data_IF_293553480593
#
_entry.id   IF_293553480593
#
_cell.length_a   1.000
_cell.length_b   1.000
_cell.length_c   1.000
_cell.angle_alpha   90.00
_cell.angle_beta   90.00
_cell.angle_gamma   90.00
#
_symmetry.space_group_name_H-M   'P 1'
#
loop_
_entity.id
_entity.type
_entity.pdbx_description
1 polymer ?
#
# COMPACT_ATOMS: atom_id res chain seq x y z
N UNK A 1 45.20 46.36 -10.53
CA UNK A 1 44.54 47.19 -11.44
C UNK A 1 43.21 46.49 -11.42
N UNK A 2 42.18 46.91 -10.90
CA UNK A 2 40.73 46.43 -10.00
C UNK A 2 39.92 46.80 -11.54
N UNK A 3 39.65 46.09 -12.69
CA UNK A 3 38.69 46.49 -13.91
C UNK A 3 37.65 45.88 -13.65
N UNK A 4 36.40 47.06 -14.11
CA UNK A 4 35.01 46.77 -13.76
C UNK A 4 34.93 46.95 -15.30
N UNK A 5 33.97 45.56 -15.56
CA UNK A 5 33.02 45.13 -17.00
C UNK A 5 31.91 44.97 -16.60
N UNK A 6 31.02 46.53 -17.53
CA UNK A 6 29.49 45.99 -17.30
C UNK A 6 29.40 46.11 -19.00
N UNK A 7 28.15 44.67 -18.66
CA UNK A 7 27.78 44.53 -19.94
C UNK A 7 26.91 42.95 -19.78
N UNK A 8 26.62 42.76 -20.91
CA UNK A 8 25.62 40.96 -21.19
C UNK A 8 26.71 39.99 -21.71
N UNK A 9 27.72 39.45 -21.34
CA UNK A 9 28.66 38.32 -21.67
C UNK A 9 27.50 37.04 -22.08
N UNK A 10 28.26 36.59 -23.34
CA UNK A 10 27.90 35.37 -24.03
C UNK A 10 29.12 34.51 -24.25
N UNK A 11 29.51 33.58 -23.72
CA UNK A 11 30.55 32.49 -23.97
C UNK A 11 30.57 31.61 -23.32
N UNK A 12 30.77 30.47 -23.61
CA UNK A 12 31.04 28.84 -23.12
C UNK A 12 32.08 28.61 -22.08
N UNK A 13 32.89 29.56 -21.22
CA UNK A 13 33.57 29.19 -20.54
C UNK A 13 34.10 30.81 -19.97
N UNK A 14 33.74 31.65 -18.42
CA UNK A 14 33.83 32.27 -18.46
C UNK A 14 34.60 32.31 -17.59
N UNK A 15 35.66 32.93 -16.98
CA UNK A 15 37.03 32.69 -15.67
C UNK A 15 36.97 34.54 -15.51
N UNK A 16 36.86 34.62 -14.23
CA UNK A 16 36.89 36.21 -13.60
C UNK A 16 38.17 35.90 -12.62
N UNK A 17 38.92 36.86 -12.75
CA UNK A 17 40.25 37.00 -11.60
C UNK A 17 39.43 37.54 -10.11
N UNK A 18 40.58 36.77 -9.26
CA UNK A 18 39.97 37.36 -8.44
C UNK A 18 40.68 39.26 -8.28
N UNK A 19 39.46 40.27 -7.52
CA UNK A 19 39.16 41.49 -7.58
C UNK A 19 38.52 42.19 -8.91
N UNK A 20 38.07 41.38 -9.63
CA UNK A 20 37.25 41.82 -10.86
C UNK A 20 35.84 41.88 -10.26
N UNK A 21 35.28 42.84 -10.65
CA UNK A 21 33.88 42.79 -10.70
C UNK A 21 33.16 42.90 -11.93
N UNK A 22 32.02 42.30 -11.98
CA UNK A 22 31.16 42.47 -12.74
C UNK A 22 29.46 42.87 -12.69
N UNK A 23 28.98 43.24 -13.28
CA UNK A 23 27.91 44.01 -13.14
C UNK A 23 27.29 43.84 -14.62
N UNK A 24 26.06 42.26 -14.99
CA UNK A 24 25.64 42.40 -16.10
C UNK A 24 24.91 41.05 -16.38
N UNK A 25 24.40 40.30 -17.04
CA UNK A 25 24.20 38.92 -17.39
C UNK A 25 24.84 38.19 -18.14
N UNK A 26 24.77 37.20 -17.36
CA UNK A 26 25.84 36.40 -18.14
C UNK A 26 25.15 34.95 -18.88
N UNK A 27 25.00 34.73 -20.24
CA UNK A 27 24.58 33.90 -21.39
C UNK A 27 25.51 33.01 -21.57
N UNK A 28 25.42 31.83 -20.61
CA UNK A 28 26.77 30.61 -21.36
C UNK A 28 26.33 30.04 -22.32
N UNK A 29 25.20 30.48 -23.40
CA UNK A 29 24.21 29.84 -24.29
C UNK A 29 24.92 28.08 -24.47
N UNK A 30 24.80 27.66 -24.00
CA UNK A 30 25.16 26.11 -24.38
C UNK A 30 24.31 25.65 -25.71
N UNK A 31 24.81 25.58 -26.77
CA UNK A 31 24.93 24.56 -27.82
C UNK A 31 24.13 23.30 -27.04
N UNK A 32 22.94 23.01 -26.80
CA UNK A 32 22.48 21.79 -26.29
C UNK A 32 23.72 20.91 -26.29
N UNK A 33 23.47 21.21 -24.29
CA UNK A 33 24.50 20.12 -23.51
C UNK A 33 23.82 18.89 -23.95
N UNK A 34 25.03 18.23 -24.62
CA UNK A 34 24.45 16.47 -24.59
C UNK A 34 24.07 16.40 -22.86
N UNK A 35 22.71 15.81 -23.20
CA UNK A 35 22.37 15.54 -21.97
C UNK A 35 23.20 14.61 -21.23
N UNK A 36 23.53 15.04 -20.62
CA UNK A 36 24.70 14.34 -19.50
C UNK A 36 23.28 13.45 -18.47
N UNK A 37 23.55 12.01 -19.10
CA UNK A 37 22.42 11.16 -19.19
C UNK A 37 22.17 11.74 -17.51
N UNK A 38 20.55 12.18 -17.39
CA UNK A 38 20.29 12.87 -15.75
C UNK A 38 20.92 12.19 -14.97
N UNK A 39 21.63 12.36 -13.97
CA UNK A 39 22.12 11.44 -12.96
C UNK A 39 20.71 10.92 -12.32
N UNK A 40 20.59 10.07 -12.94
CA UNK A 40 19.65 9.00 -12.28
C UNK A 40 20.54 8.91 -11.00
N UNK A 41 19.95 9.70 -10.04
CA UNK A 41 20.31 9.09 -8.51
C UNK A 41 20.96 7.94 -8.63
N UNK A 42 22.37 7.45 -8.68
CA UNK A 42 22.87 6.27 -8.95
C UNK A 42 22.22 5.24 -7.62
N UNK A 43 21.28 4.62 -8.40
CA UNK A 43 20.79 3.74 -7.11
C UNK A 43 21.69 2.55 -6.73
N UNK A 44 22.38 3.16 -5.74
CA UNK A 44 23.33 2.15 -5.16
C UNK A 44 22.84 0.46 -5.17
N UNK A 45 23.56 -0.07 -6.67
CA UNK A 45 23.71 -1.24 -6.96
C UNK A 45 23.26 -1.91 -5.87
N UNK A 46 22.61 -2.41 -5.28
CA UNK A 46 23.04 -3.73 -3.56
C UNK A 46 23.65 -4.97 -4.37
N UNK A 47 24.83 -4.94 -4.10
CA UNK A 47 25.73 -6.13 -3.96
C UNK A 47 25.89 -7.14 -2.95
N UNK A 48 25.52 -8.31 -3.20
CA UNK A 48 25.55 -9.30 -2.78
C UNK A 48 26.48 -10.63 -2.48
N UNK A 49 26.71 -11.26 -1.80
CA UNK A 49 27.68 -12.50 -1.92
C UNK A 49 27.36 -13.70 -1.74
N UNK A 50 27.36 -14.40 -2.64
CA UNK A 50 26.90 -16.04 -2.89
C UNK A 50 27.12 -16.77 -1.35
N UNK A 51 26.36 -17.18 -0.46
CA UNK A 51 26.74 -17.91 0.84
C UNK A 51 26.49 -19.55 0.83
N UNK A 52 25.06 -19.57 -0.31
CA UNK A 52 24.72 -20.69 -0.85
C UNK A 52 26.17 -22.00 -1.93
N UNK A 53 25.94 -23.37 -1.88
CA UNK A 53 27.12 -23.80 -2.49
C UNK A 53 26.98 -23.19 -4.14
N UNK A 54 25.31 -22.92 -4.39
CA UNK A 54 25.38 -22.28 -5.97
C UNK A 54 23.96 -21.54 -5.95
N UNK A 55 23.92 -20.45 -6.71
CA UNK A 55 23.14 -19.48 -7.09
C UNK A 55 22.30 -20.01 -8.64
N UNK A 56 21.45 -20.29 -8.99
CA UNK A 56 21.03 -20.55 -10.49
C UNK A 56 20.66 -18.86 -10.98
N UNK A 57 20.99 -18.73 -12.25
CA UNK A 57 20.78 -17.80 -12.71
C UNK A 57 19.60 -18.26 -13.85
N UNK A 58 18.77 -18.27 -14.51
CA UNK A 58 17.55 -18.17 -15.24
C UNK A 58 17.36 -16.70 -16.31
N UNK A 59 16.82 -17.18 -17.91
CA UNK A 59 16.96 -16.37 -18.47
C UNK A 59 15.40 -15.25 -18.28
N UNK A 60 14.56 -16.29 -17.43
CA UNK A 60 13.65 -15.33 -17.16
C UNK A 60 13.19 -15.67 -15.71
N UNK A 61 11.89 -15.01 -15.23
CA UNK A 61 11.39 -14.65 -14.07
C UNK A 61 10.45 -15.54 -13.72
N UNK A 62 10.56 -17.01 -13.55
CA UNK A 62 10.03 -18.32 -13.86
C UNK A 62 10.58 -19.23 -13.00
N UNK A 63 10.21 -20.22 -12.95
CA UNK A 63 10.89 -21.91 -12.83
C UNK A 63 11.05 -22.70 -13.95
N UNK A 64 10.23 -22.14 -14.91
CA UNK A 64 10.02 -22.73 -16.28
C UNK A 64 11.10 -22.25 -17.08
N UNK A 65 11.82 -21.07 -16.95
CA UNK A 65 12.94 -20.31 -17.73
C UNK A 65 14.20 -21.40 -17.56
N UNK A 66 15.28 -21.46 -18.56
CA UNK A 66 16.14 -22.39 -18.78
C UNK A 66 17.11 -21.96 -17.53
N UNK A 67 17.84 -22.70 -16.62
CA UNK A 67 19.13 -22.34 -15.95
C UNK A 67 20.04 -21.50 -17.21
N UNK A 68 20.84 -20.08 -17.33
CA UNK A 68 21.82 -19.91 -17.73
C UNK A 68 23.64 -20.07 -17.47
N UNK A 69 23.05 -19.67 -16.09
CA UNK A 69 24.88 -19.62 -15.45
C UNK A 69 23.98 -20.31 -13.76
N UNK A 70 25.05 -20.54 -13.22
CA UNK A 70 25.40 -21.17 -11.61
C UNK A 70 26.71 -20.23 -11.58
N UNK A 71 26.18 -19.54 -10.17
CA UNK A 71 27.28 -18.12 -9.45
C UNK A 71 27.66 -19.22 -8.15
N UNK A 72 28.96 -19.01 -8.21
CA UNK A 72 29.10 -20.03 -6.63
C UNK A 72 29.37 -19.61 -5.59
N UNK A 73 29.76 -20.19 -4.63
CA UNK A 73 29.88 -19.45 -3.25
C UNK A 73 30.78 -18.52 -3.52
N UNK A 74 30.77 -17.34 -2.50
CA UNK A 74 31.50 -16.27 -2.09
C UNK A 74 31.70 -15.49 -3.50
N UNK A 75 31.44 -15.83 -4.90
CA UNK A 75 31.10 -14.78 -6.02
C UNK A 75 29.83 -13.56 -5.98
N UNK A 76 30.24 -12.56 -5.95
CA UNK A 76 29.32 -11.21 -5.76
C UNK A 76 27.97 -11.23 -7.15
N UNK A 77 27.23 -10.71 -6.62
CA UNK A 77 26.00 -10.33 -7.50
C UNK A 77 25.75 -8.92 -7.39
N UNK A 78 25.24 -8.23 -8.46
CA UNK A 78 24.18 -6.92 -8.33
C UNK A 78 22.78 -6.60 -8.42
N UNK A 79 22.43 -6.66 -7.77
CA UNK A 79 20.57 -6.51 -8.06
C UNK A 79 20.29 -5.38 -8.27
N UNK A 80 19.80 -5.64 -9.37
CA UNK A 80 19.35 -4.92 -11.29
C UNK A 80 17.95 -4.17 -10.67
N UNK A 81 17.18 -5.26 -10.58
CA UNK A 81 15.73 -5.29 -10.26
C UNK A 81 14.93 -6.33 -10.17
N UNK A 82 14.16 -6.10 -9.37
CA UNK A 82 13.06 -6.88 -9.16
C UNK A 82 11.35 -7.31 -9.73
N UNK A 83 11.03 -8.65 -9.81
CA UNK A 83 9.85 -8.91 -10.13
C UNK A 83 9.40 -10.14 -9.79
N UNK A 84 8.13 -9.85 -8.58
CA UNK A 84 7.54 -10.63 -8.12
C UNK A 84 8.43 -11.39 -7.38
N UNK A 85 8.73 -12.72 -7.41
CA UNK A 85 9.60 -13.65 -7.02
C UNK A 85 10.73 -13.83 -7.25
N UNK A 86 11.73 -12.53 -8.01
CA UNK A 86 12.52 -13.14 -8.89
C UNK A 86 13.28 -11.86 -8.80
N UNK A 87 14.80 -12.01 -8.40
CA UNK A 87 15.44 -11.02 -9.02
C UNK A 87 16.76 -10.44 -9.68
N UNK A 88 16.14 -10.22 -11.12
CA UNK A 88 17.79 -9.57 -11.81
C UNK A 88 18.66 -9.59 -11.39
N UNK A 89 19.94 -10.15 -11.49
CA UNK A 89 20.81 -9.97 -11.09
C UNK A 89 22.15 -9.89 -12.31
N UNK A 90 23.09 -9.22 -11.98
CA UNK A 90 24.49 -9.32 -12.92
C UNK A 90 25.46 -9.72 -12.35
N UNK A 91 26.29 -10.58 -12.59
CA UNK A 91 27.44 -11.22 -12.21
C UNK A 91 28.54 -10.29 -12.31
N UNK A 92 29.74 -10.76 -11.75
CA UNK A 92 31.16 -9.50 -11.77
C UNK A 92 31.80 -9.95 -13.09
N UNK A 93 31.22 -10.84 -14.02
CA UNK A 93 31.41 -11.01 -15.07
C UNK A 93 30.81 -10.49 -16.36
N UNK A 94 29.42 -9.25 -15.95
CA UNK A 94 28.67 -8.66 -16.50
C UNK A 94 27.16 -9.58 -17.24
N UNK A 95 27.44 -11.04 -16.37
CA UNK A 95 25.90 -11.79 -17.19
C UNK A 95 25.27 -11.44 -16.24
N UNK A 96 23.84 -11.05 -16.87
CA UNK A 96 22.56 -10.70 -16.31
C UNK A 96 21.74 -12.17 -16.41
N UNK A 97 21.00 -12.20 -15.18
CA UNK A 97 20.16 -13.24 -14.83
C UNK A 97 19.16 -13.27 -13.96
N UNK A 98 18.43 -13.67 -13.81
CA UNK A 98 17.01 -13.81 -13.13
C UNK A 98 17.43 -15.11 -11.35
N UNK A 99 17.54 -14.65 -10.67
CA UNK A 99 17.95 -15.44 -9.17
C UNK A 99 16.34 -15.33 -8.80
N UNK A 100 16.04 -16.62 -7.85
CA UNK A 100 14.89 -16.91 -6.99
C UNK A 100 14.64 -16.10 -6.04
N UNK A 101 14.12 -15.29 -5.39
CA UNK A 101 13.96 -14.50 -4.44
C UNK A 101 14.16 -15.46 -3.34
N UNK A 102 13.67 -16.71 -2.65
CA UNK A 102 14.26 -17.46 -1.78
C UNK A 102 15.38 -17.78 -1.77
N UNK A 103 16.16 -17.93 -3.07
CA UNK A 103 17.73 -18.47 -2.77
C UNK A 103 18.35 -17.05 -2.79
N UNK A 104 18.11 -15.86 -2.67
CA UNK A 104 19.20 -14.41 -2.82
C UNK A 104 18.50 -14.12 -1.17
N UNK A 105 17.62 -14.41 -0.63
CA UNK A 105 17.33 -14.19 1.00
C UNK A 105 18.62 -14.55 1.83
N UNK A 106 19.61 -15.91 1.25
CA UNK A 106 20.65 -16.91 1.76
C UNK A 106 21.79 -15.99 1.23
N UNK A 107 21.91 -15.29 0.74
CA UNK A 107 22.73 -14.01 0.32
C UNK A 107 23.24 -13.25 1.15
N UNK A 108 24.54 -12.84 1.33
CA UNK A 108 25.03 -11.85 2.31
C UNK A 108 25.15 -10.57 1.68
N UNK A 109 25.28 -9.51 2.61
CA UNK A 109 25.89 -8.09 2.59
C UNK A 109 26.70 -8.25 2.23
N UNK A 110 27.81 -6.78 2.29
CA UNK A 110 29.00 -6.37 2.33
C UNK A 110 29.77 -6.44 3.67
N UNK A 111 28.80 -6.15 4.91
CA UNK A 111 29.06 -5.99 6.67
C UNK A 111 28.72 -7.79 6.59
N UNK A 112 28.46 -8.89 5.80
CA UNK A 112 28.67 -10.23 6.30
C UNK A 112 26.72 -10.29 7.17
N UNK A 113 26.11 -9.59 6.74
CA UNK A 113 24.61 -9.63 7.42
C UNK A 113 24.00 -10.37 6.19
N UNK A 114 22.81 -10.93 6.46
CA UNK A 114 21.80 -11.86 5.70
C UNK A 114 21.20 -10.91 4.58
N UNK A 115 20.78 -10.56 3.70
CA UNK A 115 20.23 -9.79 2.46
C UNK A 115 18.95 -9.94 3.04
N UNK A 116 17.94 -8.63 3.55
CA UNK A 116 16.40 -8.76 4.28
C UNK A 116 16.28 -8.23 2.61
N UNK A 117 15.17 -8.99 2.56
CA UNK A 117 14.78 -8.73 1.33
C UNK A 117 13.07 -9.13 2.09
N UNK A 118 12.52 -7.87 1.79
CA UNK A 118 10.89 -8.55 2.10
C UNK A 118 10.48 -9.19 1.09
N UNK A 119 10.39 -10.27 1.82
CA UNK A 119 9.82 -11.80 1.22
C UNK A 119 8.64 -11.56 1.02
N UNK A 120 7.09 -10.84 0.66
CA UNK A 120 5.95 -11.31 0.39
C UNK A 120 5.42 -12.38 0.79
N UNK A 121 5.92 -13.28 1.81
CA UNK A 121 5.93 -13.78 2.93
C UNK A 121 5.11 -13.22 4.21
N UNK A 122 4.47 -14.15 5.11
CA UNK A 122 3.60 -14.04 6.48
C UNK A 122 4.45 -12.62 6.75
N UNK A 123 5.41 -12.09 6.94
CA UNK A 123 6.20 -11.27 8.00
C UNK A 123 6.04 -9.98 6.69
N UNK A 124 5.96 -10.02 5.66
CA UNK A 124 5.63 -8.48 4.89
C UNK A 124 4.16 -8.03 5.13
N UNK A 125 2.88 -9.34 5.69
CA UNK A 125 1.75 -8.66 5.59
C UNK A 125 1.41 -8.11 7.05
N UNK A 126 2.35 -8.09 8.00
CA UNK A 126 2.12 -7.72 9.31
C UNK A 126 3.27 -6.27 9.06
N UNK A 127 4.20 -6.31 8.94
CA UNK A 127 5.31 -5.28 8.33
C UNK A 127 4.63 -3.82 8.31
N UNK A 128 3.22 -3.69 7.59
CA UNK A 128 2.33 -2.54 7.37
C UNK A 128 2.00 -1.88 8.42
N UNK A 129 1.60 -0.75 8.79
CA UNK A 129 0.54 0.08 10.04
C UNK A 129 -0.70 0.06 9.63
N UNK A 130 -0.58 0.96 8.21
CA UNK A 130 -2.03 1.04 7.25
C UNK A 130 -2.67 0.21 6.47
N UNK A 131 -3.74 0.69 6.57
CA UNK A 131 -4.51 0.09 5.54
C UNK A 131 -6.37 1.00 5.26
N UNK A 132 -6.21 1.15 3.79
CA UNK A 132 -7.17 1.60 2.72
C UNK A 132 -8.37 0.67 2.23
N UNK A 133 -9.30 0.19 1.87
CA UNK A 133 -10.27 0.00 1.57
C UNK A 133 -11.51 0.35 1.01
N UNK A 134 -12.36 -0.35 -0.23
CA UNK A 134 -13.80 0.16 -0.66
C UNK A 134 -13.95 -1.39 -0.15
N UNK A 135 -15.36 -1.29 0.19
CA UNK A 135 -16.27 -2.76 0.62
C UNK A 135 -17.73 -1.94 -0.15
N UNK A 136 -18.29 -3.65 -0.53
CA UNK A 136 -19.77 -3.26 -0.92
C UNK A 136 -20.38 -4.11 -0.53
N UNK A 137 -21.49 -4.19 0.14
CA UNK A 137 -22.43 -5.41 0.73
C UNK A 137 -24.06 -5.11 1.03
N UNK A 138 -24.31 -5.60 1.91
CA UNK A 138 -26.45 -5.18 2.17
C UNK A 138 -25.98 -5.13 3.51
N UNK A 139 -27.15 -3.95 4.08
CA UNK A 139 -27.24 -3.35 5.43
C UNK A 139 -28.87 -3.90 5.86
N UNK A 140 -28.79 -5.03 6.42
CA UNK A 140 -30.71 -5.21 6.51
C UNK A 140 -31.45 -4.93 5.51
N UNK A 141 -31.03 -5.39 4.43
CA UNK A 141 -31.71 -5.92 2.49
C UNK A 141 -31.48 -4.16 2.00
N UNK A 142 -30.80 -3.12 2.52
CA UNK A 142 -30.19 -2.29 1.83
C UNK A 142 -28.84 -2.50 1.41
N UNK A 143 -28.70 -2.21 -0.21
CA UNK A 143 -26.98 -1.77 -0.67
C UNK A 143 -26.05 -1.17 0.16
N UNK A 144 -25.08 -1.44 0.54
CA UNK A 144 -23.89 -0.74 1.25
C UNK A 144 -22.89 -0.85 0.21
N UNK A 145 -22.13 0.80 0.68
CA UNK A 145 -21.17 0.87 0.26
C UNK A 145 -20.28 1.48 1.09
N UNK A 146 -19.12 0.99 1.44
CA UNK A 146 -18.21 1.36 2.81
C UNK A 146 -16.78 1.77 2.39
N UNK A 147 -16.48 2.64 2.92
CA UNK A 147 -14.72 3.09 2.82
C UNK A 147 -14.01 2.36 4.10
N UNK A 148 -13.18 2.02 4.41
CA UNK A 148 -12.51 1.71 6.00
C UNK A 148 -11.10 2.73 5.82
N UNK A 149 -10.59 2.46 6.78
CA UNK A 149 -8.82 2.96 6.97
C UNK A 149 -8.94 2.49 8.75
N UNK A 150 -7.47 1.41 8.68
CA UNK A 150 -7.24 1.23 9.78
C UNK A 150 -6.07 1.02 10.22
N UNK A 151 -5.39 1.35 11.17
CA UNK A 151 -4.42 1.29 12.03
C UNK A 151 -4.02 0.38 12.42
N UNK A 152 -2.35 -0.65 12.71
CA UNK A 152 -2.13 -1.53 12.96
C UNK A 152 -1.95 -1.29 14.47
N UNK A 153 -1.96 -1.99 15.47
CA UNK A 153 -1.91 -1.53 17.18
C UNK A 153 -0.47 -2.47 17.45
N UNK A 154 -0.52 -3.62 16.89
CA UNK A 154 0.52 -5.05 16.78
C UNK A 154 -0.20 -5.75 15.57
N UNK A 155 0.53 -6.72 15.38
CA UNK A 155 0.47 -7.62 14.60
C UNK A 155 -1.39 -8.29 14.34
N UNK A 156 -1.59 -8.69 15.44
CA UNK A 156 -3.35 -9.43 15.96
C UNK A 156 -3.93 -8.02 16.25
N UNK A 157 -3.79 -6.74 16.40
CA UNK A 157 -4.48 -5.54 17.09
C UNK A 157 -4.54 -4.85 15.94
N UNK A 158 -5.61 -4.09 15.63
CA UNK A 158 -5.87 -3.00 14.77
C UNK A 158 -7.41 -2.27 15.08
N UNK A 159 -7.61 -1.15 14.84
CA UNK A 159 -8.56 -0.13 15.16
C UNK A 159 -8.45 0.21 13.64
N UNK A 160 -9.98 0.31 13.58
CA UNK A 160 -10.02 0.97 11.94
C UNK A 160 -11.79 2.07 12.18
N UNK A 161 -11.64 2.77 11.16
CA UNK A 161 -12.54 3.78 10.69
C UNK A 161 -13.31 3.37 10.02
N UNK A 162 -15.15 2.78 9.48
CA UNK A 162 -15.45 2.82 8.47
C UNK A 162 -16.90 3.74 8.24
N UNK A 163 -16.62 4.71 7.29
CA UNK A 163 -17.66 5.57 7.05
C UNK A 163 -18.43 4.57 6.13
N UNK A 164 -19.88 4.22 6.09
CA UNK A 164 -20.59 3.45 5.45
C UNK A 164 -21.92 4.34 4.80
N UNK A 165 -22.46 4.51 3.29
CA UNK A 165 -23.68 4.77 2.63
C UNK A 165 -24.52 3.33 2.61
N UNK A 166 -25.65 3.72 3.12
CA UNK A 166 -26.85 2.64 2.59
C UNK A 166 -27.67 3.33 1.78
N UNK A 167 -28.17 2.84 0.52
CA UNK A 167 -29.44 3.41 -0.39
C UNK A 167 -30.23 2.31 -0.65
N UNK A 168 -31.16 2.57 -0.50
CA UNK A 168 -32.96 2.51 -0.96
C UNK A 168 -33.02 0.97 -0.74
N UNK A 169 -33.87 0.51 0.08
CA UNK A 169 -34.72 -0.76 -0.04
C UNK A 169 -35.82 -0.45 -0.92
N UNK A 170 -35.77 -1.10 -1.89
CA UNK A 170 -36.80 -1.34 -3.14
C UNK A 170 -37.87 -2.69 -2.68
N UNK A 171 -37.98 -2.19 -0.99
CA UNK A 171 -39.42 -3.88 -0.90
C UNK A 171 -40.73 -3.19 -1.33
N UNK A 172 -40.82 -4.32 -2.29
CA UNK A 172 -42.22 -5.09 -2.76
C UNK A 172 -43.78 -4.28 -1.58
N UNK A 173 -43.44 -3.97 -0.15
CA UNK A 173 -44.63 -4.19 0.82
C UNK A 173 -44.35 -2.70 1.16
N UNK A 174 -43.60 -1.67 1.30
CA UNK A 174 -43.81 -0.30 1.24
C UNK A 174 -42.36 0.33 0.74
N UNK A 175 -42.80 1.31 -0.02
CA UNK A 175 -41.89 2.03 -0.95
C UNK A 175 -41.24 3.47 0.27
N UNK A 176 -40.45 3.04 0.99
CA UNK A 176 -39.89 4.00 1.96
C UNK A 176 -38.24 3.48 1.41
N UNK A 177 -38.14 4.69 0.11
CA UNK A 177 -36.14 4.77 0.65
C UNK A 177 -35.66 5.49 1.70
N UNK A 178 -35.22 4.25 1.96
CA UNK A 178 -33.66 4.62 3.28
C UNK A 178 -32.98 4.78 3.09
N UNK A 179 -32.17 5.65 2.60
CA UNK A 179 -31.17 6.24 2.56
C UNK A 179 -30.36 6.33 3.98
N UNK A 180 -29.03 6.40 3.89
CA UNK A 180 -28.43 6.69 5.32
C UNK A 180 -27.08 6.80 5.25
N UNK A 181 -26.23 7.34 6.37
CA UNK A 181 -25.14 6.84 6.49
C UNK A 181 -24.71 6.02 8.21
N UNK A 182 -23.55 5.58 8.06
CA UNK A 182 -23.01 5.32 9.43
C UNK A 182 -21.27 5.62 9.40
N UNK A 183 -20.66 5.84 10.73
CA UNK A 183 -19.74 6.26 10.59
C UNK A 183 -18.87 5.23 11.98
N UNK A 184 -18.01 4.54 11.27
CA UNK A 184 -18.05 3.58 12.66
C UNK A 184 -16.37 3.53 13.21
N UNK A 185 -15.90 3.48 14.25
CA UNK A 185 -15.24 2.66 15.17
C UNK A 185 -15.11 1.89 15.53
N UNK A 186 -14.01 0.92 15.39
CA UNK A 186 -13.83 -0.87 15.80
C UNK A 186 -12.45 -1.13 16.03
N UNK A 187 -12.36 -1.94 16.87
CA UNK A 187 -11.22 -3.12 17.30
C UNK A 187 -11.55 -4.26 16.60
N UNK A 188 -10.56 -4.99 15.88
CA UNK A 188 -10.25 -6.29 14.78
C UNK A 188 -9.21 -6.96 16.14
N UNK A 189 -9.60 -8.05 16.02
CA UNK A 189 -8.63 -8.73 16.81
C UNK A 189 -8.08 -9.68 15.58
N UNK A 190 -7.13 -10.40 15.05
CA UNK A 190 -6.57 -11.36 13.88
C UNK A 190 -5.96 -12.24 14.32
N UNK A 191 -6.61 -13.54 14.48
CA UNK A 191 -6.29 -14.68 14.92
C UNK A 191 -4.89 -14.94 14.40
N UNK A 192 -4.31 -15.18 12.90
CA UNK A 192 -3.42 -15.57 12.28
C UNK A 192 -3.21 -14.60 11.46
N UNK A 193 -2.47 -13.72 11.73
CA UNK A 193 -2.14 -12.27 10.82
C UNK A 193 -1.13 -12.85 9.54
N UNK A 194 -0.38 -14.05 10.19
CA UNK A 194 0.64 -14.22 8.98
C UNK A 194 0.14 -15.29 7.56
N UNK A 195 -0.95 -15.81 7.93
CA UNK A 195 -1.81 -16.54 7.64
C UNK A 195 -2.58 -15.93 5.98
N UNK A 196 -2.40 -16.84 4.94
CA UNK A 196 -2.75 -16.07 3.61
C UNK A 196 -4.39 -16.06 3.52
N UNK A 197 -5.06 -16.58 4.55
CA UNK A 197 -6.65 -16.43 5.06
C UNK A 197 -6.61 -15.95 6.25
N UNK A 198 -6.77 -14.95 7.03
CA UNK A 198 -6.52 -14.53 8.13
C UNK A 198 -7.99 -14.46 8.44
N UNK A 199 -8.87 -15.21 9.67
CA UNK A 199 -9.77 -14.60 10.28
C UNK A 199 -9.45 -13.85 10.98
N UNK A 200 -10.54 -12.58 11.41
CA UNK A 200 -10.41 -11.73 12.77
C UNK A 200 -12.18 -11.53 13.23
N UNK A 201 -12.10 -11.13 14.53
CA UNK A 201 -13.02 -10.51 15.34
C UNK A 201 -13.17 -9.45 15.33
N UNK A 202 -14.64 -8.70 15.33
CA UNK A 202 -14.74 -7.17 15.24
C UNK A 202 -15.44 -6.68 16.78
N UNK A 203 -15.32 -5.74 17.07
CA UNK A 203 -16.13 -5.12 18.30
C UNK A 203 -16.30 -3.87 18.04
N UNK A 204 -17.22 -3.06 18.34
CA UNK A 204 -17.28 -1.18 17.59
C UNK A 204 -18.01 -0.93 17.85
N UNK A 205 -18.53 0.88 17.82
CA UNK A 205 -19.71 1.87 18.26
C UNK A 205 -19.23 2.48 16.80
N UNK A 206 -20.81 3.06 16.36
CA UNK A 206 -20.68 4.65 16.00
C UNK A 206 -21.97 4.74 15.42
N UNK A 207 -21.92 6.20 14.72
CA UNK A 207 -22.67 6.64 14.56
C UNK A 207 -23.54 6.16 13.56
N UNK A 208 -25.42 6.30 13.69
CA UNK A 208 -26.33 5.94 12.75
C UNK A 208 -26.98 6.93 12.38
N UNK A 209 -27.02 7.23 10.80
CA UNK A 209 -28.36 8.61 10.62
C UNK A 209 -28.94 7.84 9.61
N UNK A 210 -30.31 7.84 9.48
CA UNK A 210 -31.31 7.81 8.25
C UNK A 210 -31.74 9.00 7.99
N UNK A 211 -31.78 8.80 6.15
CA UNK A 211 -32.38 10.04 6.25
C UNK A 211 -33.94 9.37 5.60
N UNK A 212 -34.95 10.34 6.35
CA UNK A 212 -36.00 9.98 6.12
C UNK A 212 -36.62 10.58 4.82
N UNK A 213 -37.69 10.06 3.91
CA UNK A 213 -38.30 10.63 3.30
C UNK A 213 -38.60 12.17 3.19
N UNK A 214 -38.44 13.35 2.11
CA UNK A 214 -38.49 14.85 2.15
C UNK A 214 -39.76 14.52 2.15
N UNK A 215 -40.67 13.45 1.48
CA UNK A 215 -42.38 13.92 1.12
C UNK A 215 -43.13 13.64 2.53
N UNK A 216 -42.13 13.47 3.70
CA UNK A 216 -43.31 13.27 5.23
C UNK A 216 -42.85 14.28 5.98
N UNK A 217 -43.42 15.48 6.00
CA UNK A 217 -43.00 16.41 7.07
C UNK A 217 -43.07 16.35 8.25
N UNK A 218 -43.41 15.34 8.57
CA UNK A 218 -43.68 14.73 10.38
C UNK A 218 -42.01 13.97 10.56
N UNK A 219 -41.33 13.56 9.57
CA UNK A 219 -40.18 13.26 9.41
C UNK A 219 -38.95 13.35 9.88
N UNK A 220 -38.68 13.05 11.11
CA UNK A 220 -37.20 13.51 11.78
C UNK A 220 -35.93 12.78 11.66
N UNK A 221 -35.15 13.38 11.20
CA UNK A 221 -33.53 12.67 10.75
C UNK A 221 -33.12 12.45 12.14
N UNK A 222 -32.91 11.02 12.32
CA UNK A 222 -32.51 9.94 13.67
C UNK A 222 -30.81 9.84 13.60
N UNK A 223 -30.25 10.51 14.52
CA UNK A 223 -28.86 10.39 15.10
C UNK A 223 -28.88 9.49 16.06
N UNK A 224 -28.68 8.15 15.33
CA UNK A 224 -28.72 7.22 16.87
C UNK A 224 -26.98 6.84 17.27
N UNK A 225 -26.91 6.26 18.18
CA UNK A 225 -25.62 5.70 18.78
C UNK A 225 -25.56 4.10 18.15
N UNK A 226 -25.04 3.43 18.26
CA UNK A 226 -24.44 2.08 17.70
C UNK A 226 -23.51 1.50 18.19
N UNK A 227 -24.00 0.01 18.53
CA UNK A 227 -22.90 -0.87 19.36
C UNK A 227 -23.01 -2.20 18.03
N UNK A 228 -21.79 -2.87 17.79
CA UNK A 228 -21.54 -4.09 16.77
C UNK A 228 -20.77 -4.69 17.43
N UNK A 229 -20.78 -6.06 16.75
CA UNK A 229 -19.93 -7.10 17.21
C UNK A 229 -20.06 -8.07 16.05
N UNK A 230 -18.99 -8.76 15.48
CA UNK A 230 -18.57 -9.53 14.13
C UNK A 230 -17.65 -10.56 14.19
N UNK A 231 -18.01 -10.82 12.76
CA UNK A 231 -16.45 -11.53 12.21
C UNK A 231 -16.05 -11.75 11.04
N UNK A 232 -14.95 -11.69 10.19
CA UNK A 232 -14.53 -11.50 9.35
C UNK A 232 -13.30 -12.36 8.87
N UNK A 233 -13.34 -12.05 7.37
CA UNK A 233 -11.88 -12.82 6.72
C UNK A 233 -11.22 -11.70 6.36
N UNK A 234 -9.58 -12.03 6.00
CA UNK A 234 -8.74 -11.42 5.22
C UNK A 234 -8.33 -12.26 4.10
N UNK A 235 -8.18 -12.24 3.05
CA UNK A 235 -7.32 -13.37 1.80
C UNK A 235 -6.52 -12.14 1.21
N UNK A 236 -5.45 -12.21 1.17
CA UNK A 236 -3.98 -11.98 1.03
C UNK A 236 -4.02 -12.03 -0.58
N UNK A 237 -3.86 -11.40 -1.51
CA UNK A 237 -4.04 -11.95 -2.75
C UNK A 237 -2.62 -11.18 -3.36
N UNK A 238 -1.88 -10.44 -2.92
CA UNK A 238 -0.49 -9.62 -3.45
C UNK A 238 0.18 -9.05 -2.11
N UNK A 239 1.16 -8.99 -2.00
CA UNK A 239 2.14 -7.88 -0.51
C UNK A 239 0.90 -6.57 -0.59
N UNK A 240 0.48 -6.14 -1.40
CA UNK A 240 -0.67 -4.68 -0.91
C UNK A 240 -1.59 -4.69 -0.74
N UNK A 241 -2.49 -5.89 -1.81
CA UNK A 241 -4.02 -5.82 -2.06
C UNK A 241 -4.33 -7.54 -1.41
N UNK A 242 -5.39 -6.94 -0.46
CA UNK A 242 -6.24 -8.57 -0.11
C UNK A 242 -7.86 -8.37 0.25
N UNK A 243 -8.48 -9.33 -0.29
CA UNK A 243 -10.07 -8.93 0.15
C UNK A 243 -9.94 -8.90 1.75
N UNK A 244 -10.99 -8.20 2.00
CA UNK A 244 -11.69 -8.36 3.22
C UNK A 244 -13.42 -8.94 2.69
N UNK A 245 -13.77 -9.40 3.97
CA UNK A 245 -14.82 -9.30 4.12
C UNK A 245 -15.59 -9.56 5.46
N UNK A 246 -16.68 -9.09 6.06
CA UNK A 246 -17.32 -8.91 7.61
C UNK A 246 -18.32 -9.46 7.23
N UNK A 247 -19.05 -9.87 8.35
CA UNK A 247 -20.24 -10.18 8.95
C UNK A 247 -20.66 -9.35 10.20
N UNK A 248 -21.35 -8.50 11.15
CA UNK A 248 -21.60 -7.49 12.05
C UNK A 248 -23.00 -7.54 12.10
N UNK A 249 -22.98 -7.55 13.37
CA UNK A 249 -24.87 -7.76 14.39
C UNK A 249 -24.57 -5.91 15.14
N UNK A 250 -25.42 -5.34 14.85
CA UNK A 250 -25.37 -4.24 14.68
C UNK A 250 -26.76 -3.69 16.09
N UNK A 251 -26.68 -3.52 16.87
CA UNK A 251 -27.61 -3.21 17.92
C UNK A 251 -27.86 -1.49 18.13
N UNK A 252 -28.69 -0.73 17.58
CA UNK A 252 -28.98 0.42 17.37
C UNK A 252 -29.81 0.98 18.45
N UNK A 253 -29.12 1.70 19.63
CA UNK A 253 -29.78 2.44 20.53
C UNK A 253 -30.67 4.09 20.31
N UNK A 254 -31.81 3.59 20.47
CA UNK A 254 -32.93 4.19 19.76
C UNK A 254 -33.61 4.71 21.26
N UNK A 255 -34.28 5.78 21.12
CA UNK A 255 -34.88 6.59 22.32
C UNK A 255 -36.15 6.52 22.77
N UNK A 256 -36.47 5.21 21.45
CA UNK A 256 -37.83 4.45 21.95
C UNK A 256 -37.72 3.21 22.67
N UNK A 257 -38.95 2.93 23.10
CA UNK A 257 -38.58 1.55 23.97
C UNK A 257 -38.28 0.22 23.54
N UNK A 258 -37.58 0.13 22.28
CA UNK A 258 -37.24 -1.03 21.86
C UNK A 258 -35.73 -0.94 20.89
N UNK A 259 -34.59 -1.42 21.62
CA UNK A 259 -33.58 -1.68 20.56
C UNK A 259 -33.95 -2.32 18.91
N UNK A 260 -33.12 -1.86 18.36
CA UNK A 260 -33.38 -2.24 16.67
C UNK A 260 -32.00 -3.57 16.25
N UNK A 261 -31.98 -4.33 16.45
CA UNK A 261 -31.00 -5.06 15.89
C UNK A 261 -30.73 -5.38 13.97
N UNK A 262 -29.94 -5.65 13.70
CA UNK A 262 -29.58 -4.94 12.04
C UNK A 262 -27.98 -5.47 12.04
N UNK A 263 -28.44 -6.50 10.66
CA UNK A 263 -27.70 -7.34 10.17
C UNK A 263 -26.78 -7.03 8.93
N UNK A 264 -25.34 -7.12 9.13
CA UNK A 264 -24.69 -5.83 7.70
C UNK A 264 -23.41 -7.54 7.31
N UNK A 265 -23.53 -7.48 5.92
CA UNK A 265 -22.35 -7.88 5.72
C UNK A 265 -22.03 -7.16 3.92
N UNK A 266 -20.55 -7.10 4.07
CA UNK A 266 -19.50 -6.73 3.00
C UNK A 266 -18.27 -7.28 2.51
N UNK A 267 -17.85 -6.97 1.57
CA UNK A 267 -17.01 -7.54 1.06
C UNK A 267 -16.05 -6.39 0.12
N UNK A 268 -14.79 -6.73 0.05
CA UNK A 268 -14.38 -5.65 -1.21
C UNK A 268 -12.60 -6.19 -1.04
N UNK A 269 -12.20 -4.51 -1.73
CA UNK A 269 -10.95 -4.98 -1.66
C UNK A 269 -10.02 -3.69 -0.46
N UNK A 270 -9.05 -3.90 -0.16
CA UNK A 270 -8.28 -3.27 0.47
C UNK A 270 -6.50 -3.32 0.14
N UNK A 271 -5.85 -2.21 0.62
CA UNK A 271 -4.46 -2.71 0.52
C UNK A 271 -3.74 -2.03 1.22
N UNK A 272 -2.59 -2.07 1.58
CA UNK A 272 -1.39 -1.65 2.62
C UNK A 272 -0.35 -0.11 2.21
N UNK A 273 -0.59 0.48 3.15
CA UNK A 273 0.74 1.35 2.32
C UNK A 273 1.25 2.00 4.03
#
# INVERSE_FOLDING_TARGET
PSGILEGNIRAPKIAIAEGAQFKGSVDMGGKAAVEAPAAHAAKELLQVFVAEPSLELRTGPGRGYPVTQVVGRGESVEILKRRTDWLKVRTERGIEGWAAQRDMVKTLLADGTLLSIDLGDRAGFTSHRWEAGGMVGDFDGANLVSGYLAFSLNDHLKIDLSPSQFLGVTSNATPADRSGYTLDVGLNHVFVPEWRFSPFVTLGGGLFNVNRDPQNPQAVDLHDQSAYYGAGFRFYLTRRFFVRGEYKNRVVFTSRNDNEELEEWKVGLAFFF
#
